data_IF_378642752285
#
_entry.id   IF_378642752285
#
_cell.length_a   1.000
_cell.length_b   1.000
_cell.length_c   1.000
_cell.angle_alpha   90.00
_cell.angle_beta   90.00
_cell.angle_gamma   90.00
#
_symmetry.space_group_name_H-M   'P 1'
#
loop_
_entity.id
_entity.type
_entity.pdbx_description
1 polymer ?
#
# COMPACT_ATOMS: atom_id res chain seq x y z
N UNK A 1 12.89 7.76 -15.70
CA UNK A 1 11.77 7.22 -14.62
C UNK A 1 10.73 8.40 -14.21
N UNK A 2 9.60 8.65 -14.46
CA UNK A 2 9.15 9.74 -13.81
C UNK A 2 8.42 9.34 -12.57
N UNK A 3 9.16 10.00 -11.25
CA UNK A 3 8.93 9.44 -9.88
C UNK A 3 7.19 9.80 -9.42
N UNK A 4 6.90 8.95 -9.23
CA UNK A 4 5.47 8.87 -8.21
C UNK A 4 5.68 9.99 -6.80
N UNK A 5 4.89 10.67 -6.33
CA UNK A 5 4.79 11.85 -6.15
C UNK A 5 3.84 11.97 -5.63
N UNK A 6 3.02 12.23 -4.50
CA UNK A 6 2.07 12.68 -4.27
C UNK A 6 1.77 14.33 -3.57
N UNK A 7 0.94 15.09 -3.60
CA UNK A 7 0.89 16.64 -3.33
C UNK A 7 1.23 16.81 -1.85
N UNK A 8 1.99 17.51 -1.25
CA UNK A 8 1.65 17.78 0.12
C UNK A 8 0.46 18.73 0.09
N UNK A 9 -0.55 18.71 1.23
CA UNK A 9 -1.80 19.26 1.30
C UNK A 9 -1.62 19.89 2.37
N UNK A 10 -0.82 19.83 3.59
CA UNK A 10 -1.42 19.67 4.55
C UNK A 10 0.30 21.41 5.38
N UNK A 11 -0.02 22.29 5.46
CA UNK A 11 1.18 23.03 6.47
C UNK A 11 2.37 22.92 5.79
N UNK A 12 3.20 22.32 4.21
CA UNK A 12 4.06 23.06 3.95
C UNK A 12 4.15 23.25 2.59
N UNK A 13 4.53 23.91 1.39
CA UNK A 13 5.08 24.18 -0.08
C UNK A 13 5.50 22.75 -0.21
N UNK A 14 4.34 22.29 -1.80
CA UNK A 14 4.76 20.91 -2.31
C UNK A 14 5.36 21.32 -3.92
N UNK A 15 6.24 20.48 -4.19
CA UNK A 15 6.86 20.73 -5.45
C UNK A 15 5.75 20.28 -6.52
N UNK A 16 4.80 19.53 -5.99
CA UNK A 16 3.49 19.24 -7.47
C UNK A 16 2.48 20.02 -7.57
N UNK A 17 2.43 20.37 -8.22
CA UNK A 17 1.25 21.93 -8.71
C UNK A 17 0.04 20.95 -9.11
N UNK A 18 -1.09 22.43 -9.25
CA UNK A 18 -2.56 21.97 -9.37
C UNK A 18 -2.29 21.39 -10.98
N UNK A 19 -1.85 21.50 -11.73
CA UNK A 19 -2.00 21.07 -13.14
C UNK A 19 -1.96 19.46 -13.35
N UNK A 20 -0.57 18.91 -11.95
CA UNK A 20 -0.90 17.48 -12.17
C UNK A 20 -1.94 16.95 -11.37
N UNK A 21 -2.13 17.66 -10.48
CA UNK A 21 -3.27 17.16 -9.47
C UNK A 21 -4.82 16.97 -9.70
N UNK A 22 -4.53 18.21 -11.00
CA UNK A 22 -6.12 18.25 -11.45
C UNK A 22 -7.45 17.23 -11.74
N UNK A 23 -6.48 16.28 -12.52
CA UNK A 23 -6.87 14.98 -13.00
C UNK A 23 -7.41 14.12 -12.26
N UNK A 24 -8.77 13.70 -12.51
CA UNK A 24 -9.18 12.50 -11.39
C UNK A 24 -8.49 11.13 -11.55
N UNK A 25 -7.63 10.94 -12.44
CA UNK A 25 -6.54 9.81 -12.84
C UNK A 25 -5.13 10.39 -11.56
N UNK A 26 -4.85 11.76 -11.56
CA UNK A 26 -3.96 11.79 -10.35
C UNK A 26 -4.78 10.87 -8.68
N UNK A 27 -5.53 11.51 -8.47
CA UNK A 27 -6.63 10.87 -7.49
C UNK A 27 -6.67 9.70 -7.37
N UNK A 28 -6.87 9.11 -8.16
CA UNK A 28 -7.54 7.15 -8.26
C UNK A 28 -6.18 6.77 -8.18
N UNK A 29 -5.17 7.58 -8.70
CA UNK A 29 -3.49 6.92 -9.18
C UNK A 29 -2.99 7.05 -7.43
N UNK A 30 -2.99 7.94 -6.66
CA UNK A 30 -3.01 7.80 -5.17
C UNK A 30 -3.43 6.97 -4.31
N UNK A 31 -4.99 6.74 -4.11
CA UNK A 31 -6.20 5.70 -3.78
C UNK A 31 -5.54 4.20 -4.15
N UNK A 32 -5.24 3.97 -5.23
CA UNK A 32 -4.27 2.83 -5.86
C UNK A 32 -3.05 2.15 -4.71
N UNK A 33 -2.47 3.37 -4.93
CA UNK A 33 -1.07 2.99 -4.18
C UNK A 33 -1.23 2.70 -2.47
N UNK A 34 -1.86 3.53 -2.18
CA UNK A 34 -1.93 3.06 -0.71
C UNK A 34 -3.00 1.92 -0.50
N UNK A 35 -3.13 1.52 -1.43
CA UNK A 35 -4.23 0.13 -1.08
C UNK A 35 -3.08 -0.98 -1.51
N UNK A 36 -2.40 -0.85 -2.00
CA UNK A 36 -1.32 -1.68 -2.31
C UNK A 36 0.35 -1.26 -1.43
N UNK A 37 0.05 -0.38 -1.05
CA UNK A 37 1.64 -0.17 0.06
C UNK A 37 1.54 -0.30 1.42
N UNK A 38 -0.39 -0.37 1.94
CA UNK A 38 -0.33 -0.53 3.16
C UNK A 38 -0.18 -1.85 3.45
N UNK A 39 -0.69 -2.86 2.56
CA UNK A 39 -0.51 -4.61 2.90
C UNK A 39 1.14 -4.67 3.01
N UNK A 40 1.64 -4.33 1.97
CA UNK A 40 3.25 -4.12 1.96
C UNK A 40 3.98 -3.70 3.39
N UNK A 41 3.80 -3.18 3.58
CA UNK A 41 3.84 -1.85 5.39
C UNK A 41 3.35 -3.22 5.86
N UNK A 42 2.46 -3.67 6.68
CA UNK A 42 1.76 -4.09 7.33
C UNK A 42 2.67 -5.81 7.29
N UNK A 43 2.68 -6.42 6.04
CA UNK A 43 3.29 -7.41 6.51
C UNK A 43 5.16 -7.53 6.76
N UNK A 44 5.75 -6.40 6.44
CA UNK A 44 6.69 -6.33 6.56
C UNK A 44 6.72 -5.68 8.85
N UNK A 45 5.66 -5.02 8.86
CA UNK A 45 5.82 -4.45 10.30
C UNK A 45 6.49 -5.64 11.24
N UNK A 46 5.45 -6.99 10.96
CA UNK A 46 5.13 -7.99 12.28
C UNK A 46 6.50 -8.72 11.96
N UNK A 47 7.40 -8.77 11.18
CA UNK A 47 8.34 -9.66 10.29
C UNK A 47 8.19 -10.46 9.57
N UNK A 48 6.76 -11.00 9.03
CA UNK A 48 6.70 -12.11 8.10
C UNK A 48 7.29 -12.52 6.81
N UNK A 49 7.45 -11.29 6.39
CA UNK A 49 7.75 -10.66 4.98
C UNK A 49 9.23 -9.85 4.77
N UNK A 50 9.39 -9.49 5.92
CA UNK A 50 10.65 -8.48 6.85
C UNK A 50 11.89 -9.70 6.80
N UNK A 51 11.62 -10.64 7.59
CA UNK A 51 12.46 -11.90 7.61
C UNK A 51 12.08 -13.02 7.42
N UNK A 52 11.76 -13.61 6.06
CA UNK A 52 11.36 -14.99 6.29
C UNK A 52 12.08 -16.08 6.65
N UNK A 53 11.47 -17.32 7.30
CA UNK A 53 12.24 -18.26 7.88
C UNK A 53 12.01 -19.52 6.78
N UNK A 54 10.84 -19.15 5.83
CA UNK A 54 11.09 -20.28 4.82
C UNK A 54 11.74 -20.32 3.90
N UNK A 55 11.95 -21.37 3.35
CA UNK A 55 12.89 -22.01 2.20
C UNK A 55 12.40 -22.45 1.47
N UNK A 56 12.77 -21.53 -0.29
CA UNK A 56 12.18 -22.38 -1.66
C UNK A 56 10.49 -21.44 -1.80
N UNK A 57 10.68 -21.25 -3.05
CA UNK A 57 9.84 -20.05 -3.55
C UNK A 57 8.56 -20.44 -3.52
N UNK A 58 7.60 -21.69 -3.31
CA UNK A 58 6.36 -22.18 -3.12
C UNK A 58 6.11 -21.98 -1.67
N UNK A 59 6.81 -22.16 -0.68
CA UNK A 59 6.63 -21.98 1.07
C UNK A 59 6.69 -20.24 1.07
N UNK A 60 7.58 -19.38 0.53
CA UNK A 60 7.37 -17.32 0.78
C UNK A 60 6.14 -17.70 -0.06
N UNK A 61 5.91 -17.79 -1.18
CA UNK A 61 4.79 -17.73 -1.74
C UNK A 61 3.34 -18.03 -0.62
N UNK A 62 3.26 -19.41 -0.07
CA UNK A 62 2.45 -19.36 0.68
C UNK A 62 2.20 -18.29 1.85
N UNK A 63 3.23 -18.06 2.15
CA UNK A 63 3.32 -17.13 3.11
C UNK A 63 3.11 -15.42 3.10
N UNK A 64 3.16 -15.30 2.04
CA UNK A 64 2.79 -14.22 1.28
C UNK A 64 1.42 -13.78 0.68
N UNK A 65 0.71 -15.37 0.43
CA UNK A 65 -0.98 -14.95 0.29
C UNK A 65 -0.98 -14.95 1.76
N UNK A 66 -1.05 -15.89 2.72
CA UNK A 66 -1.48 -15.70 3.47
C UNK A 66 -1.51 -14.36 4.63
N UNK A 67 -0.42 -13.92 4.56
CA UNK A 67 -0.60 -12.49 4.80
C UNK A 67 -1.07 -11.32 4.33
N UNK A 68 -1.34 -11.37 3.06
CA UNK A 68 -1.70 -10.45 2.39
C UNK A 68 -3.76 -10.45 2.12
N UNK A 69 -4.29 -12.25 2.33
CA UNK A 69 -5.22 -12.50 2.86
C UNK A 69 -5.69 -12.23 3.95
N UNK A 70 -4.76 -12.28 5.30
CA UNK A 70 -5.62 -11.67 6.90
C UNK A 70 -6.09 -10.18 6.41
N UNK A 71 -4.77 -9.57 6.08
CA UNK A 71 -4.77 -8.12 5.71
C UNK A 71 -6.11 -8.07 4.97
N UNK A 72 -6.70 -8.32 4.06
CA UNK A 72 -7.99 -8.12 3.12
C UNK A 72 -9.17 -8.65 4.03
N UNK A 73 -8.63 -9.82 4.80
CA UNK A 73 -10.20 -10.08 6.36
C UNK A 73 -10.05 -8.37 6.84
N UNK A 74 -9.23 -8.51 7.52
CA UNK A 74 -9.12 -7.29 8.82
C UNK A 74 -9.95 -5.95 8.14
N UNK A 75 -9.08 -5.71 6.57
CA UNK A 75 -9.64 -4.55 5.64
C UNK A 75 -11.47 -4.67 5.76
N UNK A 76 -11.92 -5.70 5.17
CA UNK A 76 -13.40 -6.14 5.35
C UNK A 76 -14.18 -5.90 6.50
N UNK A 77 -13.61 -6.36 7.52
CA UNK A 77 -14.43 -6.34 8.61
C UNK A 77 -14.55 -4.71 9.30
N UNK A 78 -13.14 -3.98 9.06
CA UNK A 78 -13.66 -2.04 9.08
C UNK A 78 -14.01 -1.59 8.02
N UNK A 79 -14.25 -2.00 6.98
CA UNK A 79 -15.33 -1.37 6.25
C UNK A 79 -16.91 -1.76 6.49
N UNK A 80 -17.11 -2.97 6.79
CA UNK A 80 -18.34 -3.34 7.15
C UNK A 80 -18.75 -2.44 8.85
N UNK A 81 -17.43 -2.17 9.60
CA UNK A 81 -17.86 -1.10 10.61
C UNK A 81 -18.09 0.31 10.29
N UNK A 82 -17.75 0.73 9.44
CA UNK A 82 -17.78 2.08 8.91
C UNK A 82 -19.20 2.18 8.43
#
# INVERSE_FOLDING_TARGET
MTPHVAQHTHRRRSAVDGRTTRHAGHAKSINARHRVETPFGWGKYARPLKQTMRRGLDRVAAQARLVFASYNLVRMAALEAA
#
